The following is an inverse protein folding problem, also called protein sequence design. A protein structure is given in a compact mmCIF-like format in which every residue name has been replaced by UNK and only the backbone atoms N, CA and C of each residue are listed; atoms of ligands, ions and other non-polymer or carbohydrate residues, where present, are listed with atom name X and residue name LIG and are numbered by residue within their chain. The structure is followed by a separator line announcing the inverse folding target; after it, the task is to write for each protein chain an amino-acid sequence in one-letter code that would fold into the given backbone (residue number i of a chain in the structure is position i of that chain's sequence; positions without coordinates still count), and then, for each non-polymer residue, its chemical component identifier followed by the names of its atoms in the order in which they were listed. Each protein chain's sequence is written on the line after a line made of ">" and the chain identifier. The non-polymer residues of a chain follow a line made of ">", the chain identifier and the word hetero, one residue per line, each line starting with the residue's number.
data_IF_354272428081
#
_entry.id   IF_354272428081
#
_cell.length_a   1.000
_cell.length_b   1.000
_cell.length_c   1.000
_cell.angle_alpha   90.00
_cell.angle_beta   90.00
_cell.angle_gamma   90.00
#
_symmetry.space_group_name_H-M   'P 1'
#
loop_
_entity.id
_entity.type
_entity.pdbx_description
1 polymer ?
#
# COMPACT_ATOMS: atom_id res chain seq x y z
N UNK A 1 -18.35 -3.40 20.37
CA UNK A 1 -17.43 -3.32 20.67
C UNK A 1 -16.53 -2.03 19.82
N UNK A 2 -15.59 -1.53 20.71
CA UNK A 2 -15.03 0.26 20.51
C UNK A 2 -13.79 -0.74 20.00
N UNK A 3 -13.34 -0.18 18.71
CA UNK A 3 -11.91 -0.12 18.05
C UNK A 3 -11.33 1.30 18.27
N UNK A 4 -9.98 1.05 18.96
CA UNK A 4 -9.29 2.28 18.64
C UNK A 4 -8.03 2.65 17.67
N UNK A 5 -7.97 2.44 16.64
CA UNK A 5 -7.20 2.37 15.16
C UNK A 5 -5.98 3.94 15.09
N UNK A 6 -4.41 3.46 15.73
CA UNK A 6 -3.70 4.32 15.99
C UNK A 6 -2.61 4.49 14.91
N UNK A 7 -2.47 5.38 13.97
CA UNK A 7 -1.54 5.30 13.25
C UNK A 7 -1.26 6.96 13.07
N UNK A 8 0.23 7.20 12.08
CA UNK A 8 1.09 8.19 11.90
C UNK A 8 0.01 9.67 11.68
N UNK A 9 -0.46 9.28 10.44
CA UNK A 9 -1.17 10.60 9.44
C UNK A 9 -2.25 9.77 8.91
N UNK A 10 -3.65 10.35 8.50
CA UNK A 10 -4.67 10.12 7.88
C UNK A 10 -5.33 11.35 6.90
N UNK A 11 -6.34 10.67 6.00
CA UNK A 11 -6.78 11.80 5.22
C UNK A 11 -7.34 13.21 5.92
N UNK A 12 -7.15 14.14 5.53
CA UNK A 12 -6.68 14.44 3.94
C UNK A 12 -5.32 14.81 4.02
N UNK A 13 -4.11 14.77 5.22
CA UNK A 13 -3.05 15.56 5.30
C UNK A 13 -2.44 14.85 4.91
N UNK A 14 -2.56 13.07 4.48
CA UNK A 14 -1.61 12.05 3.86
C UNK A 14 -2.41 11.13 3.02
N UNK A 15 -2.13 10.92 1.76
CA UNK A 15 -2.38 9.58 0.56
C UNK A 15 -1.81 9.12 0.51
N UNK A 16 -1.50 7.98 1.36
CA UNK A 16 -0.80 6.05 1.28
C UNK A 16 -1.03 5.16 1.52
N UNK A 17 -0.85 4.06 1.18
CA UNK A 17 -0.94 2.77 1.63
C UNK A 17 -1.89 2.46 2.61
N UNK A 18 -1.09 2.90 3.63
CA UNK A 18 -1.51 2.46 5.41
C UNK A 18 -2.61 3.13 5.50
N UNK A 19 -2.77 4.67 5.43
CA UNK A 19 -4.28 5.18 5.97
C UNK A 19 -5.29 4.41 4.52
N UNK A 20 -5.41 4.09 3.79
CA UNK A 20 -6.27 3.35 2.52
C UNK A 20 -6.89 2.55 2.99
N UNK A 21 -5.49 1.72 3.65
CA UNK A 21 -6.12 0.46 4.70
C UNK A 21 -6.97 0.61 5.66
N UNK A 22 -6.24 1.65 6.63
CA UNK A 22 -7.00 2.05 7.60
C UNK A 22 -8.52 2.53 7.84
N UNK A 23 -8.65 3.17 6.45
CA UNK A 23 -10.00 4.18 6.29
C UNK A 23 -11.03 2.43 5.57
N UNK A 24 -10.40 1.89 4.69
CA UNK A 24 -11.39 0.81 4.39
C UNK A 24 -11.78 -0.30 5.41
N UNK A 25 -10.61 -0.80 6.33
CA UNK A 25 -10.90 -1.04 7.48
C UNK A 25 -11.49 -0.73 8.75
N UNK A 26 -11.56 0.43 9.04
CA UNK A 26 -12.23 1.67 9.80
C UNK A 26 -14.20 1.43 9.16
N UNK A 27 -14.39 1.89 7.53
CA UNK A 27 -15.92 2.08 7.14
C UNK A 27 -16.36 0.73 7.05
N UNK A 28 -15.40 -0.38 6.62
CA UNK A 28 -16.38 -1.78 6.55
C UNK A 28 -16.99 -2.28 8.39
N UNK A 29 -15.67 -2.06 9.10
CA UNK A 29 -16.48 -2.98 10.15
C UNK A 29 -17.32 -1.64 11.00
N UNK A 30 -17.05 -0.25 10.87
CA UNK A 30 -18.15 0.12 11.07
C UNK A 30 -19.45 -0.16 10.55
N UNK A 31 -19.92 -0.34 8.97
CA UNK A 31 -20.81 -0.75 8.52
C UNK A 31 -21.20 -2.43 9.26
N UNK A 32 -19.87 -3.21 9.57
CA UNK A 32 -20.19 -4.35 10.51
C UNK A 32 -20.97 -4.40 11.55
N UNK A 33 -21.03 -2.51 12.34
CA UNK A 33 -21.63 -2.75 13.94
C UNK A 33 -20.50 -2.19 14.82
N UNK A 34 -19.26 -2.23 14.07
CA UNK A 34 -18.22 -1.76 15.17
C UNK A 34 -17.71 -0.16 15.08
N UNK A 35 -17.86 0.35 16.87
CA UNK A 35 -17.62 1.36 17.04
C UNK A 35 -16.18 2.11 16.85
N UNK A 36 -15.79 2.33 15.62
CA UNK A 36 -14.02 2.70 15.48
C UNK A 36 -13.80 4.17 15.62
N UNK A 37 -12.63 4.39 16.24
CA UNK A 37 -11.91 5.76 16.57
C UNK A 37 -10.76 5.45 16.11
N UNK A 38 -10.28 6.73 15.11
CA UNK A 38 -9.27 6.66 14.31
C UNK A 38 -8.70 7.94 14.96
N UNK A 39 -6.78 7.51 15.57
CA UNK A 39 -6.48 8.52 16.44
C UNK A 39 -5.15 8.84 15.51
N UNK A 40 -4.79 10.30 15.17
CA UNK A 40 -3.73 9.99 14.24
C UNK A 40 -3.01 11.70 14.64
N UNK A 41 -1.71 12.01 14.52
CA UNK A 41 -1.21 13.59 14.09
C UNK A 41 -1.66 14.28 12.55
N UNK A 42 -1.53 15.49 13.20
CA UNK A 42 -2.14 16.66 11.98
C UNK A 42 -1.47 17.90 12.04
N UNK A 43 -0.98 18.47 11.36
CA UNK A 43 -0.01 19.69 10.56
C UNK A 43 -0.65 20.68 11.43
N UNK A 44 -2.26 20.58 11.45
CA UNK A 44 -3.21 21.83 11.54
C UNK A 44 -3.59 21.69 13.25
N UNK A 45 -4.61 22.04 13.45
CA UNK A 45 -4.82 22.34 15.06
C UNK A 45 -5.63 20.99 14.66
N UNK A 46 -5.81 20.67 17.01
CA UNK A 46 -6.47 19.32 17.02
C UNK A 46 -7.79 19.62 16.65
N UNK A 47 -8.02 18.88 16.74
CA UNK A 47 -9.91 18.79 15.93
C UNK A 47 -10.61 16.80 16.07
N UNK A 48 -11.48 17.19 16.45
CA UNK A 48 -12.21 15.85 16.08
C UNK A 48 -13.24 15.74 14.47
N UNK A 49 -12.72 15.30 13.56
CA UNK A 49 -13.69 14.96 12.09
C UNK A 49 -14.45 14.33 12.53
N UNK A 50 -15.08 13.63 11.36
CA UNK A 50 -16.68 12.52 11.28
C UNK A 50 -16.00 12.02 10.14
N UNK A 51 -16.15 11.05 9.97
CA UNK A 51 -15.72 10.28 8.62
C UNK A 51 -16.94 9.64 7.88
N UNK A 52 -17.90 10.18 6.76
CA UNK A 52 -19.17 9.57 6.12
C UNK A 52 -19.33 8.60 6.17
N UNK A 53 -18.46 7.35 6.69
CA UNK A 53 -18.96 6.18 6.95
C UNK A 53 -19.18 5.96 8.53
N UNK A 54 -19.06 7.21 9.51
CA UNK A 54 -19.58 7.47 10.61
C UNK A 54 -19.04 6.94 11.84
N UNK A 55 -17.53 6.84 11.28
CA UNK A 55 -16.21 6.67 12.21
C UNK A 55 -16.00 8.20 12.83
N UNK A 56 -15.16 7.81 14.15
CA UNK A 56 -14.64 9.46 14.65
C UNK A 56 -12.87 9.32 14.28
N UNK A 57 -12.63 11.03 13.88
CA UNK A 57 -11.18 10.59 13.77
C UNK A 57 -10.52 11.70 14.91
N UNK A 58 -9.66 11.36 15.31
CA UNK A 58 -8.96 12.24 16.69
C UNK A 58 -7.91 12.80 16.10
N UNK A 59 -7.27 13.96 15.97
CA UNK A 59 -6.44 14.58 15.09
C UNK A 59 -5.96 15.27 16.38
N UNK A 60 -4.72 15.29 16.70
CA UNK A 60 -3.71 16.06 17.62
C UNK A 60 -2.74 16.43 16.45
N UNK A 61 -2.43 18.03 17.04
CA UNK A 61 -1.08 19.12 16.83
C UNK A 61 -0.11 18.30 16.29
N UNK A 62 0.70 18.17 15.67
CA UNK A 62 1.69 17.61 15.03
C UNK A 62 2.96 18.76 15.73
N UNK A 63 3.91 18.58 16.84
CA UNK A 63 4.22 19.75 17.46
C UNK A 63 5.61 19.64 16.82
N UNK A 64 6.37 18.97 16.41
CA UNK A 64 7.23 18.81 15.88
C UNK A 64 7.47 17.38 14.80
N UNK A 65 8.89 16.81 13.71
CA UNK A 65 8.61 16.41 12.84
C UNK A 65 10.28 16.11 12.85
N UNK A 66 10.43 14.81 13.39
CA UNK A 66 12.08 14.36 13.28
C UNK A 66 12.17 12.83 12.85
N UNK A 67 13.00 12.64 11.78
CA UNK A 67 13.81 11.64 11.45
C UNK A 67 12.35 10.42 10.43
N UNK A 68 11.23 11.23 10.20
CA UNK A 68 10.21 10.89 9.35
C UNK A 68 9.03 10.45 10.38
N UNK A 69 8.97 10.94 11.77
CA UNK A 69 8.46 10.51 12.85
C UNK A 69 7.77 11.86 13.37
N UNK A 70 6.18 11.88 13.65
CA UNK A 70 5.46 13.39 14.07
C UNK A 70 5.54 12.88 15.44
N UNK A 71 6.14 14.08 16.33
CA UNK A 71 5.49 13.78 17.63
C UNK A 71 4.84 14.97 18.37
N UNK A 72 3.83 14.54 19.33
CA UNK A 72 2.76 15.36 19.80
C UNK A 72 2.72 16.04 21.41
N UNK A 73 2.47 16.56 22.34
CA UNK A 73 2.56 16.36 23.61
C UNK A 73 1.47 16.29 24.08
N UNK A 74 -0.01 16.76 22.89
CA UNK A 74 -1.50 16.96 23.47
C UNK A 74 -2.12 15.26 23.20
N UNK A 75 -0.98 14.51 21.95
CA UNK A 75 -0.97 13.27 22.03
C UNK A 75 -0.78 12.53 23.00
N UNK A 76 0.47 12.54 23.24
CA UNK A 76 1.05 11.32 24.73
C UNK A 76 -0.19 11.94 25.91
N UNK A 77 -0.37 13.15 26.18
CA UNK A 77 -1.19 13.78 27.67
C UNK A 77 -2.73 12.97 27.19
N UNK A 78 -3.05 13.11 26.11
CA UNK A 78 -4.84 12.10 25.94
C UNK A 78 -4.72 10.77 25.76
N UNK A 79 -3.52 10.15 25.50
CA UNK A 79 -2.93 8.83 24.71
C UNK A 79 -4.12 7.70 25.53
N UNK A 80 -4.00 7.76 26.93
CA UNK A 80 -4.65 7.42 27.76
C UNK A 80 -5.86 7.16 28.01
N UNK A 81 -6.34 8.70 27.71
CA UNK A 81 -7.88 8.71 28.01
C UNK A 81 -8.63 8.17 26.45
N UNK A 82 -8.00 8.20 25.40
CA UNK A 82 -7.90 7.64 24.28
C UNK A 82 -8.42 6.32 24.26
N UNK A 83 -7.38 5.72 24.75
CA UNK A 83 -7.08 3.97 24.90
C UNK A 83 -8.24 3.75 26.14
N UNK A 84 -8.64 4.00 27.30
CA UNK A 84 -9.93 3.95 28.19
C UNK A 84 -11.44 3.88 27.44
N UNK A 85 -11.24 4.35 26.21
CA UNK A 85 -12.46 4.25 25.27
C UNK A 85 -12.94 3.25 24.42
N UNK A 86 -11.71 2.48 24.26
CA UNK A 86 -11.95 1.73 23.89
C UNK A 86 -11.87 0.04 24.07
N UNK A 87 -12.79 -1.23 23.42
CA UNK A 87 -12.47 -2.33 24.19
C UNK A 87 -11.53 -2.84 23.52
N UNK A 88 -10.58 -2.78 22.24
CA UNK A 88 -9.49 -3.00 21.32
C UNK A 88 -8.68 -1.99 21.11
N UNK A 89 -7.42 -2.29 21.21
CA UNK A 89 -6.19 -1.52 20.20
C UNK A 89 -6.11 -1.98 19.32
N UNK A 90 -5.84 -0.90 18.06
CA UNK A 90 -5.64 -1.32 17.14
C UNK A 90 -4.35 -0.16 16.10
N UNK A 91 -2.81 -1.13 16.41
CA UNK A 91 -1.53 -0.38 16.54
C UNK A 91 -1.45 -0.70 15.16
N UNK A 92 -0.90 0.40 14.49
CA UNK A 92 -0.48 0.24 12.80
C UNK A 92 1.13 0.90 12.74
N UNK A 93 1.97 -0.31 12.77
CA UNK A 93 3.48 0.01 12.31
C UNK A 93 4.19 0.25 10.98
N UNK A 94 4.75 1.32 10.99
CA UNK A 94 5.89 2.21 12.00
C UNK A 94 5.81 3.02 12.34
N UNK A 95 5.41 3.18 14.05
CA UNK A 95 5.36 4.62 14.15
C UNK A 95 6.08 4.66 16.01
N UNK A 96 7.10 4.88 16.19
CA UNK A 96 7.55 4.69 16.93
C UNK A 96 7.93 5.77 17.91
N UNK A 97 6.80 6.87 17.97
CA UNK A 97 6.16 7.57 18.46
C UNK A 97 4.93 7.18 19.51
N UNK A 98 3.57 6.59 18.35
CA UNK A 98 3.22 5.74 19.30
C UNK A 98 3.28 4.60 20.38
N UNK A 99 4.55 3.66 20.01
CA UNK A 99 5.06 2.45 20.64
C UNK A 99 5.52 2.95 21.63
N UNK A 100 6.13 4.09 22.00
CA UNK A 100 6.74 4.61 23.17
C UNK A 100 5.18 5.16 23.48
N UNK A 101 4.44 6.07 23.38
CA UNK A 101 3.08 6.51 24.48
C UNK A 101 2.58 5.71 24.65
N UNK A 102 2.37 4.29 23.78
CA UNK A 102 1.74 2.75 24.56
C UNK A 102 2.21 2.45 25.58
N UNK A 103 3.62 2.41 25.92
CA UNK A 103 4.53 1.71 26.36
C UNK A 103 4.70 2.75 27.99
N UNK A 104 4.65 4.00 27.80
CA UNK A 104 4.26 5.18 28.79
C UNK A 104 3.54 5.08 29.58
N UNK A 105 2.36 4.80 28.92
CA UNK A 105 0.98 5.08 29.52
C UNK A 105 0.41 3.51 30.26
N UNK A 106 0.93 2.80 30.33
CA UNK A 106 1.03 1.32 30.89
C UNK A 106 -0.63 0.59 30.64
N UNK A 107 -0.99 0.81 29.09
CA UNK A 107 -1.83 0.56 28.71
C UNK A 107 -2.30 -1.06 29.19
N UNK A 108 -3.04 -1.80 29.47
CA UNK A 108 -3.47 -3.38 29.64
C UNK A 108 -4.74 -3.65 28.76
N UNK A 109 -5.16 -2.88 27.97
CA UNK A 109 -6.38 -3.52 26.70
C UNK A 109 -5.77 -4.39 25.81
N UNK A 110 -6.77 -5.45 25.20
CA UNK A 110 -6.49 -6.28 23.82
C UNK A 110 -5.75 -5.23 22.91
N UNK A 111 -4.72 -5.79 22.47
CA UNK A 111 -4.36 -4.87 21.60
C UNK A 111 -3.94 -6.00 20.34
N UNK A 112 -4.08 -5.66 18.92
CA UNK A 112 -3.49 -6.06 17.85
C UNK A 112 -2.75 -5.05 16.80
N UNK A 113 -1.32 -5.66 16.42
CA UNK A 113 -0.69 -4.62 15.54
C UNK A 113 -0.77 -5.16 14.00
N UNK A 114 -0.86 -4.00 13.52
CA UNK A 114 -0.61 -4.12 11.58
C UNK A 114 0.58 -3.89 10.92
N UNK A 115 1.64 -4.98 11.12
CA UNK A 115 2.81 -4.42 10.43
C UNK A 115 2.62 -4.38 9.00
N UNK A 116 2.94 -2.84 8.74
CA UNK A 116 2.82 -2.48 7.34
C UNK A 116 3.88 -2.67 6.44
N UNK A 117 5.29 -2.58 7.18
CA UNK A 117 6.76 -2.29 6.57
C UNK A 117 7.78 -2.65 7.93
N UNK A 118 8.95 -3.12 7.26
CA UNK A 118 9.91 -3.18 7.91
C UNK A 118 10.76 -1.69 8.19
N UNK A 119 11.18 -1.15 8.54
CA UNK A 119 12.41 0.03 9.37
C UNK A 119 13.52 -0.21 8.35
N UNK A 120 13.52 0.17 6.90
CA UNK A 120 14.38 -0.19 5.89
C UNK A 120 15.52 1.44 6.37
N UNK A 121 15.09 2.29 6.09
CA UNK A 121 15.96 3.57 6.07
C UNK A 121 16.39 3.74 7.81
N UNK A 122 17.58 4.40 7.64
CA UNK A 122 17.83 4.82 9.34
C UNK A 122 18.23 3.91 10.35
N UNK A 123 19.67 3.09 10.00
CA UNK A 123 19.77 1.57 10.24
C UNK A 123 20.12 1.15 11.59
N UNK A 124 21.03 2.35 11.92
CA UNK A 124 21.72 3.23 13.43
C UNK A 124 20.63 3.51 14.39
N UNK A 125 19.22 4.12 13.84
CA UNK A 125 18.55 4.65 14.60
C UNK A 125 17.62 3.43 14.99
N UNK A 126 17.12 2.37 13.92
CA UNK A 126 16.74 1.06 14.14
C UNK A 126 17.56 0.55 15.13
N UNK A 127 18.49 0.09 15.16
CA UNK A 127 19.31 -0.52 16.35
C UNK A 127 18.88 0.35 17.70
N UNK A 128 18.97 1.39 17.96
CA UNK A 128 18.42 2.06 19.25
C UNK A 128 17.00 1.75 19.47
N UNK A 129 16.27 1.94 19.03
CA UNK A 129 14.86 1.76 18.66
C UNK A 129 14.72 0.20 18.86
N UNK A 130 15.44 -0.58 18.41
CA UNK A 130 14.84 -2.11 18.77
C UNK A 130 14.66 -3.05 19.72
N UNK A 131 14.91 -2.17 21.37
CA UNK A 131 14.84 -2.53 22.34
C UNK A 131 13.05 -2.12 22.49
N UNK A 132 13.28 -1.01 22.61
CA UNK A 132 11.62 -0.73 22.48
C UNK A 132 10.70 -1.18 22.02
N UNK A 133 11.20 -1.13 20.51
CA UNK A 133 10.16 -2.21 19.76
C UNK A 133 10.09 -3.43 20.08
N UNK A 134 10.92 -4.25 20.79
CA UNK A 134 10.53 -5.51 20.63
C UNK A 134 9.86 -5.70 22.41
N UNK A 135 9.82 -4.46 23.53
CA UNK A 135 8.81 -4.51 24.25
C UNK A 135 8.07 -4.00 24.05
N UNK A 136 7.68 -3.45 23.23
CA UNK A 136 6.40 -2.75 22.28
C UNK A 136 5.50 -4.07 22.53
N UNK A 137 6.19 -4.64 21.17
CA UNK A 137 5.62 -6.04 20.28
C UNK A 137 5.46 -6.71 21.13
N UNK A 138 5.89 -7.74 22.53
CA UNK A 138 6.01 -8.02 23.39
C UNK A 138 4.58 -8.29 24.41
N UNK A 139 3.98 -6.47 24.19
CA UNK A 139 3.05 -6.11 24.54
C UNK A 139 1.63 -6.65 24.04
N UNK A 140 1.60 -6.51 22.60
CA UNK A 140 0.70 -7.18 21.27
C UNK A 140 0.47 -8.73 21.76
N UNK A 141 -1.31 -8.87 21.83
CA UNK A 141 -1.50 -10.71 21.58
C UNK A 141 -1.70 -10.87 20.34
N UNK A 142 -1.58 -10.01 19.13
CA UNK A 142 -1.76 -10.36 17.78
C UNK A 142 -0.57 -8.98 17.03
N UNK A 143 -0.10 -9.84 16.05
CA UNK A 143 0.54 -9.35 14.91
C UNK A 143 0.03 -9.64 13.10
N UNK A 144 -0.42 -8.69 12.68
CA UNK A 144 -0.27 -8.99 11.31
C UNK A 144 0.24 -8.90 10.48
N UNK A 145 0.64 -9.34 9.35
CA UNK A 145 1.59 -9.66 8.03
C UNK A 145 0.03 -9.42 6.88
N UNK A 146 0.40 -8.35 5.91
CA UNK A 146 -0.09 -8.44 4.99
C UNK A 146 0.10 -9.79 3.63
N UNK A 147 1.12 -10.35 3.55
CA UNK A 147 1.33 -11.11 2.57
C UNK A 147 2.72 -12.00 3.40
N UNK A 148 2.89 -13.45 2.43
CA UNK A 148 3.68 -14.42 3.29
C UNK A 148 4.90 -13.85 2.67
N UNK A 149 5.26 -13.19 1.82
CA UNK A 149 6.46 -12.77 1.63
C UNK A 149 7.24 -11.53 2.94
N UNK A 150 6.33 -11.16 3.13
CA UNK A 150 7.06 -10.13 4.18
C UNK A 150 7.11 -10.83 5.72
N UNK A 151 6.13 -11.84 5.70
CA UNK A 151 5.88 -12.82 7.10
C UNK A 151 7.46 -13.71 7.11
N UNK A 152 7.82 -14.16 5.80
CA UNK A 152 8.62 -15.08 5.56
C UNK A 152 10.11 -14.14 5.30
N UNK A 153 10.40 -12.43 5.16
CA UNK A 153 11.99 -12.48 5.09
C UNK A 153 11.98 -11.31 5.78
N UNK A 154 11.11 -10.81 6.19
CA UNK A 154 11.29 -9.65 7.87
C UNK A 154 11.81 -10.40 8.71
N UNK A 155 12.82 -9.86 9.21
CA UNK A 155 14.09 -10.49 10.77
C UNK A 155 12.54 -10.40 11.81
N UNK A 156 12.00 -9.10 11.56
CA UNK A 156 11.26 -9.01 13.13
C UNK A 156 10.39 -9.68 13.23
N UNK A 157 9.63 -10.32 11.89
CA UNK A 157 8.43 -11.20 11.97
C UNK A 157 8.56 -12.45 12.47
N UNK A 158 9.33 -12.81 12.37
CA UNK A 158 10.12 -14.50 12.07
C UNK A 158 10.88 -14.58 13.67
N UNK A 159 10.78 -13.41 14.15
CA UNK A 159 11.15 -12.77 16.28
C UNK A 159 9.79 -13.22 16.30
N UNK A 160 8.31 -13.11 15.98
CA UNK A 160 7.60 -12.80 16.57
C UNK A 160 6.39 -13.76 15.66
N UNK A 161 7.01 -14.96 14.82
CA UNK A 161 5.58 -15.83 14.40
C UNK A 161 5.24 -16.54 15.15
N UNK A 162 5.33 -16.67 16.50
CA UNK A 162 4.24 -17.63 17.24
C UNK A 162 2.88 -16.77 17.32
N UNK A 163 3.03 -15.59 16.89
CA UNK A 163 1.77 -14.62 17.69
C UNK A 163 1.28 -13.90 16.19
N UNK A 164 2.06 -13.98 15.07
CA UNK A 164 1.72 -13.22 13.39
C UNK A 164 0.64 -14.35 12.87
N UNK A 165 -0.19 -13.85 12.26
CA UNK A 165 -1.14 -14.09 11.75
C UNK A 165 -0.95 -13.17 10.17
N UNK A 166 -1.49 -13.73 8.97
CA UNK A 166 -2.01 -13.22 7.67
C UNK A 166 -3.21 -12.75 7.38
N UNK A 167 -3.22 -11.81 7.27
CA UNK A 167 -4.37 -11.01 6.52
C UNK A 167 -3.86 -10.05 5.58
N UNK A 168 -4.28 -10.35 4.38
CA UNK A 168 -3.85 -9.46 3.05
C UNK A 168 -4.89 -8.26 3.18
N UNK A 169 -4.28 -7.34 2.80
CA UNK A 169 -4.86 -5.88 2.42
C UNK A 169 -6.43 -6.23 1.11
N UNK A 170 -6.94 -5.40 1.51
CA UNK A 170 -8.25 -5.42 0.88
C UNK A 170 -8.67 -4.48 0.37
N UNK A 171 -9.43 -3.72 -1.21
CA UNK A 171 -9.54 -2.66 -1.36
C UNK A 171 -10.79 -2.31 -1.69
N UNK A 172 -11.42 -1.64 -1.72
CA UNK A 172 -13.10 -1.15 -1.98
C UNK A 172 -13.64 -1.69 -3.57
N UNK A 173 -14.85 -2.42 -3.29
CA UNK A 173 -14.94 -2.98 -4.70
C UNK A 173 -15.57 -2.01 -5.76
N UNK A 174 -15.02 -1.70 -6.69
CA UNK A 174 -15.67 -1.39 -7.70
C UNK A 174 -15.82 -1.98 -8.78
N UNK A 175 -16.99 -1.65 -9.55
CA UNK A 175 -17.31 -2.30 -11.20
C UNK A 175 -15.92 -2.45 -11.98
N UNK A 176 -16.21 -3.34 -12.70
CA UNK A 176 -15.25 -3.07 -13.71
C UNK A 176 -15.81 -2.39 -14.86
N UNK A 177 -15.08 -1.58 -15.09
CA UNK A 177 -15.87 -0.22 -16.09
C UNK A 177 -15.66 -1.60 -17.37
N UNK A 178 -16.97 -1.76 -18.40
CA UNK A 178 -16.25 -1.89 -19.87
C UNK A 178 -15.17 -1.15 -20.69
N UNK A 179 -14.52 -2.36 -21.50
CA UNK A 179 -13.68 -1.53 -22.61
C UNK A 179 -13.88 -0.78 -23.48
N UNK A 180 -15.51 -1.19 -23.90
CA UNK A 180 -16.21 0.33 -24.55
C UNK A 180 -16.83 1.25 -23.68
N UNK A 181 -16.52 1.34 -22.46
CA UNK A 181 -16.83 2.94 -21.82
C UNK A 181 -16.07 4.09 -22.14
N UNK A 182 -16.60 5.13 -22.59
CA UNK A 182 -16.28 6.47 -23.09
C UNK A 182 -14.92 6.94 -22.75
N UNK A 183 -14.65 6.95 -21.24
CA UNK A 183 -13.30 7.14 -19.97
C UNK A 183 -11.94 6.09 -20.14
N UNK A 184 -12.48 4.76 -20.59
CA UNK A 184 -11.81 3.61 -21.10
C UNK A 184 -11.09 4.36 -22.60
N UNK A 185 -11.84 4.12 -23.70
CA UNK A 185 -11.70 4.29 -24.98
C UNK A 185 -11.26 6.17 -25.31
N UNK A 186 -11.63 7.16 -24.17
CA UNK A 186 -10.65 8.00 -24.14
C UNK A 186 -8.85 8.24 -24.29
N UNK A 187 -8.29 7.09 -23.32
CA UNK A 187 -7.10 6.78 -23.09
C UNK A 187 -6.51 6.04 -23.90
N UNK A 188 -7.45 4.78 -24.28
CA UNK A 188 -6.87 4.05 -25.86
C UNK A 188 -6.57 5.29 -26.92
N UNK A 189 -7.73 6.18 -27.13
CA UNK A 189 -7.51 7.11 -28.55
C UNK A 189 -6.08 7.98 -27.76
N UNK A 190 -5.84 8.06 -26.75
CA UNK A 190 -4.52 9.08 -26.81
C UNK A 190 -3.14 8.30 -26.39
N UNK A 191 -3.28 7.23 -25.93
CA UNK A 191 -1.95 6.62 -26.06
C UNK A 191 -1.71 5.20 -26.86
N UNK A 192 -3.46 4.94 -27.15
CA UNK A 192 -3.16 3.51 -28.60
C UNK A 192 -3.49 2.33 -27.73
N UNK A 193 -4.41 1.50 -27.73
CA UNK A 193 -5.17 0.49 -27.56
C UNK A 193 -4.13 -0.35 -26.50
N UNK A 194 -2.46 -0.78 -26.90
CA UNK A 194 -1.62 -1.40 -26.15
C UNK A 194 -0.24 -0.40 -25.54
N UNK A 195 -0.71 0.23 -24.41
CA UNK A 195 -0.12 0.94 -23.63
C UNK A 195 0.78 0.32 -22.52
N UNK A 196 1.83 0.16 -21.80
CA UNK A 196 2.33 0.14 -20.39
C UNK A 196 1.99 1.26 -19.65
N UNK A 197 1.43 0.77 -18.73
CA UNK A 197 0.48 1.60 -17.11
C UNK A 197 1.78 2.15 -15.66
N UNK A 198 2.31 2.54 -15.39
CA UNK A 198 2.73 2.99 -14.19
C UNK A 198 1.98 3.83 -13.46
N UNK A 199 1.48 3.80 -12.32
CA UNK A 199 0.84 4.70 -11.16
C UNK A 199 1.34 4.34 -9.92
N UNK A 200 1.74 5.48 -9.48
CA UNK A 200 2.35 5.97 -8.04
C UNK A 200 3.21 7.38 -8.27
N UNK A 201 3.40 7.30 -6.97
CA UNK A 201 4.39 8.31 -6.21
C UNK A 201 5.80 8.08 -6.87
N UNK A 202 6.64 8.97 -7.46
CA UNK A 202 7.83 8.51 -8.39
C UNK A 202 8.44 8.80 -7.09
N UNK A 203 8.93 7.45 -6.59
CA UNK A 203 9.59 7.82 -5.49
C UNK A 203 11.02 6.49 -5.93
N UNK A 204 12.43 6.72 -5.94
CA UNK A 204 13.27 6.07 -5.83
C UNK A 204 13.11 4.78 -5.80
N UNK A 205 12.67 4.17 -4.64
CA UNK A 205 12.19 2.78 -4.55
C UNK A 205 11.30 1.96 -5.31
N UNK A 206 10.60 3.49 -6.38
CA UNK A 206 9.57 2.48 -6.97
C UNK A 206 10.10 2.09 -8.81
N UNK A 207 11.90 2.29 -8.63
CA UNK A 207 12.64 1.55 -9.65
C UNK A 207 12.13 1.94 -11.28
N UNK A 208 11.72 3.22 -11.04
CA UNK A 208 11.18 3.60 -12.98
C UNK A 208 12.54 4.03 -13.66
N UNK A 209 13.38 4.36 -12.88
CA UNK A 209 15.14 4.27 -13.95
C UNK A 209 15.32 3.14 -14.52
N UNK A 210 14.99 2.16 -13.56
CA UNK A 210 15.19 0.42 -14.37
C UNK A 210 14.27 0.76 -15.46
N UNK A 211 12.80 0.76 -15.19
CA UNK A 211 11.76 0.88 -16.45
C UNK A 211 12.04 1.42 -17.66
N UNK A 212 13.04 2.96 -17.95
CA UNK A 212 13.54 3.65 -18.69
C UNK A 212 14.39 2.81 -19.29
N UNK A 213 15.46 2.31 -18.55
CA UNK A 213 16.59 1.31 -18.97
C UNK A 213 16.46 0.30 -20.05
N UNK A 214 14.97 -0.40 -19.22
CA UNK A 214 14.15 -1.56 -20.27
C UNK A 214 13.05 -1.15 -21.00
N UNK A 215 12.92 0.06 -21.50
CA UNK A 215 12.39 0.76 -22.52
C UNK A 215 13.43 0.57 -23.01
N UNK A 216 14.89 1.04 -23.26
CA UNK A 216 15.31 1.59 -24.32
C UNK A 216 15.98 0.94 -25.84
N UNK A 217 15.45 1.15 -27.09
CA UNK A 217 15.66 0.64 -27.96
C UNK A 217 14.23 -0.24 -28.02
N UNK A 218 13.25 -0.24 -27.16
CA UNK A 218 11.67 -0.83 -27.33
C UNK A 218 10.74 0.66 -28.05
N UNK A 219 9.43 0.39 -28.84
CA UNK A 219 9.21 1.30 -29.24
C UNK A 219 7.37 1.25 -28.55
N UNK A 220 7.77 0.67 -27.16
CA UNK A 220 6.33 0.58 -26.81
C UNK A 220 5.85 1.96 -25.90
N UNK A 221 4.56 2.16 -26.15
CA UNK A 221 3.85 3.25 -25.70
C UNK A 221 3.70 2.70 -23.98
N UNK A 222 4.61 4.04 -23.01
CA UNK A 222 3.95 3.25 -22.08
C UNK A 222 3.94 4.83 -20.59
N UNK A 223 2.95 4.96 -20.53
CA UNK A 223 2.46 6.20 -19.43
C UNK A 223 2.66 5.65 -17.70
N UNK A 224 3.29 6.79 -17.49
CA UNK A 224 3.75 7.06 -16.13
C UNK A 224 2.72 8.40 -15.10
N UNK A 225 1.54 7.65 -14.55
CA UNK A 225 0.68 8.65 -13.56
C UNK A 225 1.78 9.09 -12.74
N UNK A 226 1.70 9.90 -12.11
CA UNK A 226 2.03 10.40 -10.55
C UNK A 226 2.93 11.54 -10.44
N UNK A 227 3.10 12.08 -9.18
CA UNK A 227 4.11 13.13 -9.06
C UNK A 227 4.52 12.57 -7.92
N UNK A 228 6.68 13.10 -8.06
CA UNK A 228 7.34 12.71 -6.61
C UNK A 228 9.06 13.28 -6.87
N UNK A 229 9.42 13.69 -5.98
CA UNK A 229 10.98 13.65 -6.18
C UNK A 229 12.01 13.15 -6.80
N UNK A 230 11.27 12.43 -7.79
CA UNK A 230 12.14 11.43 -8.86
C UNK A 230 11.85 11.94 -10.46
N UNK A 231 10.63 13.19 -10.52
CA UNK A 231 10.08 13.59 -11.51
C UNK A 231 11.09 13.61 -12.72
N UNK A 232 12.01 14.97 -12.68
CA UNK A 232 12.67 15.68 -13.29
C UNK A 232 13.99 14.74 -13.77
N UNK A 233 14.65 14.04 -13.02
CA UNK A 233 15.49 12.79 -12.97
C UNK A 233 15.11 11.96 -14.53
N UNK A 234 13.70 11.34 -13.88
CA UNK A 234 13.17 10.00 -14.71
C UNK A 234 12.62 10.97 -15.93
N UNK A 235 12.45 12.54 -16.53
CA UNK A 235 12.51 12.94 -17.55
C UNK A 235 13.65 13.34 -18.39
N UNK A 236 14.58 13.46 -17.55
CA UNK A 236 15.84 13.85 -18.19
C UNK A 236 16.81 12.19 -18.77
N UNK A 237 16.59 11.15 -17.63
CA UNK A 237 16.91 9.79 -18.33
C UNK A 237 16.10 9.36 -19.65
N UNK A 238 14.89 9.71 -19.55
CA UNK A 238 14.33 9.67 -20.72
C UNK A 238 14.72 10.13 -22.40
N UNK A 239 14.83 11.37 -22.17
CA UNK A 239 15.83 12.11 -23.07
C UNK A 239 16.72 11.57 -23.33
N UNK A 240 17.53 11.10 -22.05
CA UNK A 240 18.96 10.64 -22.51
C UNK A 240 19.20 9.08 -23.36
N UNK A 241 17.81 8.66 -22.98
CA UNK A 241 17.51 7.21 -24.06
C UNK A 241 16.65 7.59 -24.95
N UNK A 242 17.05 8.71 -25.50
CA UNK A 242 15.40 8.84 -26.61
C UNK A 242 14.27 7.79 -27.04
N UNK A 243 13.40 7.76 -25.53
CA UNK A 243 12.24 6.92 -25.45
C UNK A 243 11.18 8.09 -26.16
N UNK A 244 10.25 8.14 -27.41
CA UNK A 244 9.52 8.37 -27.75
C UNK A 244 8.19 8.35 -27.63
N UNK A 245 8.03 7.29 -27.02
CA UNK A 245 6.38 6.58 -26.38
C UNK A 245 6.35 6.57 -25.13
N UNK A 246 7.25 7.34 -24.41
CA UNK A 246 6.77 7.79 -22.88
C UNK A 246 6.14 8.58 -22.53
N UNK A 247 5.11 8.51 -21.96
CA UNK A 247 4.30 9.85 -21.41
C UNK A 247 4.67 9.79 -20.13
N UNK A 248 4.72 11.19 -19.65
CA UNK A 248 4.31 11.96 -17.88
C UNK A 248 2.49 12.35 -18.18
N UNK A 249 2.18 12.20 -17.12
CA UNK A 249 0.71 12.50 -16.46
C UNK A 249 0.97 13.01 -15.30
N UNK A 250 0.43 13.86 -14.78
CA UNK A 250 -0.19 14.06 -13.37
C UNK A 250 -0.84 13.25 -12.91
N UNK A 251 -1.30 13.53 -11.35
CA UNK A 251 -1.99 12.94 -10.74
C UNK A 251 -3.34 12.62 -11.05
N UNK A 252 -4.75 12.06 -11.56
CA UNK A 252 -5.74 11.72 -11.64
C UNK A 252 -6.93 11.40 -10.49
N UNK A 253 -8.16 11.44 -11.03
CA UNK A 253 -8.98 11.34 -9.84
C UNK A 253 -9.07 9.79 -9.54
N UNK A 254 -9.77 9.22 -8.41
CA UNK A 254 -9.91 8.15 -8.44
C UNK A 254 -10.36 7.42 -9.29
N UNK A 255 -11.31 8.05 -9.76
CA UNK A 255 -12.18 7.44 -10.97
C UNK A 255 -11.63 7.20 -12.37
N UNK A 256 -10.52 8.51 -12.56
CA UNK A 256 -9.99 8.49 -13.68
C UNK A 256 -8.74 7.36 -13.45
N UNK A 257 -8.43 7.20 -12.51
CA UNK A 257 -7.23 6.00 -12.05
C UNK A 257 -7.55 4.66 -12.87
N UNK A 258 -9.01 4.09 -12.28
CA UNK A 258 -10.07 3.53 -13.01
C UNK A 258 -10.25 2.70 -14.69
N UNK A 259 -10.45 3.74 -14.76
CA UNK A 259 -10.28 4.00 -16.47
C UNK A 259 -8.95 3.66 -17.01
N UNK A 260 -8.04 4.33 -16.84
CA UNK A 260 -6.55 4.59 -17.41
C UNK A 260 -6.51 2.99 -17.17
N UNK A 261 -6.57 2.18 -15.62
CA UNK A 261 -5.98 0.97 -15.49
C UNK A 261 -6.46 -0.04 -16.46
N UNK A 262 -7.73 0.01 -16.61
CA UNK A 262 -8.84 -0.58 -17.58
C UNK A 262 -8.64 -0.58 -19.12
N UNK A 263 -8.07 0.59 -19.26
CA UNK A 263 -7.60 0.78 -20.45
C UNK A 263 -6.01 0.47 -20.53
N UNK A 264 -4.84 0.02 -19.87
CA UNK A 264 -3.79 -0.21 -19.71
C UNK A 264 -3.66 -1.93 -20.61
N UNK A 265 -3.24 -2.21 -21.28
CA UNK A 265 -2.57 -3.27 -21.81
C UNK A 265 -1.86 -4.39 -21.01
N UNK A 266 -1.04 -3.27 -20.22
CA UNK A 266 -0.59 -4.46 -19.20
C UNK A 266 -0.03 -2.97 -18.01
N UNK A 267 0.07 -3.53 -16.61
CA UNK A 267 0.25 -2.61 -15.80
C UNK A 267 2.10 -2.96 -14.72
N UNK A 268 3.04 -2.12 -15.06
CA UNK A 268 4.61 -2.21 -15.06
C UNK A 268 5.16 -1.62 -13.56
N UNK A 269 4.82 -2.20 -12.32
CA UNK A 269 5.78 -1.90 -11.20
C UNK A 269 6.52 -2.50 -10.85
N UNK A 270 8.05 -1.85 -11.57
CA UNK A 270 9.72 -2.21 -11.01
C UNK A 270 10.06 -1.72 -9.43
N UNK A 271 9.38 -1.30 -8.39
CA UNK A 271 9.54 -1.46 -7.28
C UNK A 271 10.37 -2.40 -7.38
N UNK A 272 11.95 -2.30 -6.52
CA UNK A 272 13.22 -3.12 -6.67
C UNK A 272 13.46 -2.88 -5.13
N UNK A 273 12.94 -2.23 -4.23
CA UNK A 273 13.22 -2.04 -2.75
C UNK A 273 12.57 -2.33 -1.44
N UNK A 274 12.69 -3.21 -0.60
CA UNK A 274 11.82 -3.60 0.01
C UNK A 274 10.87 -2.36 1.00
N UNK A 275 11.30 -1.52 0.85
CA UNK A 275 10.19 -0.22 1.25
C UNK A 275 9.13 -0.25 0.42
N UNK A 276 8.42 -1.58 -0.89
CA UNK A 276 7.49 -1.35 -1.15
C UNK A 276 7.05 -3.17 -0.27
N UNK A 277 6.19 -2.49 0.36
CA UNK A 277 5.61 -3.73 1.44
C UNK A 277 4.27 -4.89 0.76
N UNK A 278 3.78 -3.98 -0.04
CA UNK A 278 2.27 -4.68 -0.54
C UNK A 278 2.22 -4.02 -2.13
N UNK A 279 2.10 -3.12 -2.06
CA UNK A 279 1.82 -2.79 -3.69
C UNK A 279 0.34 -2.37 -3.83
N UNK A 280 -0.50 -1.86 -3.36
CA UNK A 280 -1.89 -1.70 -2.87
C UNK A 280 -2.29 -1.15 -4.86
N UNK A 281 -1.54 -0.64 -4.94
CA UNK A 281 -2.06 -0.45 -6.56
C UNK A 281 -1.86 -1.56 -7.39
N UNK A 282 -1.22 -2.76 -7.09
CA UNK A 282 -1.22 -4.46 -7.83
C UNK A 282 -2.49 -4.59 -7.50
N UNK A 283 -3.09 -4.53 -6.52
CA UNK A 283 -4.39 -5.32 -6.45
C UNK A 283 -5.69 -4.52 -7.15
N UNK A 284 -5.63 -2.93 -6.86
CA UNK A 284 -6.03 -2.19 -8.00
C UNK A 284 -6.40 -2.25 -9.75
N UNK A 285 -4.93 -2.47 -9.48
CA UNK A 285 -4.78 -3.53 -11.34
C UNK A 285 -5.45 -4.34 -11.33
N UNK A 286 -5.31 -5.43 -10.37
CA UNK A 286 -5.91 -6.99 -10.32
C UNK A 286 -7.56 -6.99 -10.32
N UNK A 287 -8.04 -5.79 -9.74
CA UNK A 287 -9.55 -5.51 -9.81
C UNK A 287 -9.60 -4.93 -10.97
N UNK A 288 -9.12 -4.47 -12.04
CA UNK A 288 -9.74 -3.88 -13.23
C UNK A 288 -9.30 -5.02 -14.20
N UNK A 289 -8.73 -6.64 -13.93
CA UNK A 289 -8.60 -7.47 -14.67
C UNK A 289 -7.00 -6.64 -15.55
N UNK A 290 -6.59 -5.82 -15.04
CA UNK A 290 -4.92 -5.70 -15.69
C UNK A 290 -3.89 -6.79 -15.36
N UNK A 291 -3.45 -7.53 -16.33
CA UNK A 291 -2.27 -7.86 -15.97
C UNK A 291 -0.57 -7.32 -15.33
N UNK A 292 0.14 -7.86 -14.66
CA UNK A 292 1.08 -6.80 -14.25
C UNK A 292 2.51 -7.66 -15.02
N UNK A 293 3.57 -6.73 -14.93
CA UNK A 293 4.85 -6.80 -14.51
C UNK A 293 5.56 -6.00 -13.16
N UNK A 294 5.93 -6.99 -12.68
CA UNK A 294 6.44 -6.92 -10.96
C UNK A 294 7.88 -7.27 -11.10
N UNK A 295 8.45 -7.27 -9.73
CA UNK A 295 9.72 -7.65 -9.48
C UNK A 295 9.57 -8.21 -7.58
N UNK A 296 10.68 -9.72 -7.93
CA UNK A 296 10.59 -10.09 -6.64
C UNK A 296 11.44 -9.71 -5.45
N UNK A 297 10.32 -8.98 -4.83
CA UNK A 297 11.30 -8.17 -3.39
C UNK A 297 11.52 -8.78 -2.16
N UNK A 298 10.90 -9.92 -1.71
CA UNK A 298 10.52 -10.54 -0.94
C UNK A 298 9.32 -10.38 0.38
N UNK A 299 8.61 -9.28 -0.75
CA UNK A 299 7.35 -8.73 0.03
C UNK A 299 6.00 -8.90 -0.43
N UNK A 300 4.95 -8.26 -0.89
CA UNK A 300 4.00 -8.50 -1.23
C UNK A 300 3.81 -8.18 -2.52
N UNK A 301 4.83 -7.57 -3.47
CA UNK A 301 4.48 -7.60 -4.91
C UNK A 301 4.36 -9.07 -5.47
N UNK A 302 5.31 -9.79 -5.56
CA UNK A 302 5.02 -11.05 -5.89
C UNK A 302 3.35 -12.32 -5.43
N UNK A 303 3.15 -11.99 -4.28
CA UNK A 303 2.08 -12.53 -3.69
C UNK A 303 1.05 -11.86 -4.27
N UNK A 304 0.64 -10.45 -4.91
CA UNK A 304 -0.31 -10.14 -5.89
C UNK A 304 -0.46 -10.46 -6.95
N UNK A 305 1.01 -10.01 -7.61
CA UNK A 305 0.89 -10.89 -9.08
C UNK A 305 1.62 -11.87 -9.04
N UNK A 306 1.50 -13.08 -9.39
CA UNK A 306 1.63 -14.60 -9.26
C UNK A 306 2.38 -14.70 -10.59
N UNK A 307 3.14 -15.39 -10.93
CA UNK A 307 3.97 -15.63 -12.00
C UNK A 307 3.00 -16.14 -12.51
N UNK A 308 2.99 -15.72 -14.43
CA UNK A 308 2.47 -16.42 -15.56
C UNK A 308 1.05 -17.32 -14.46
N UNK A 309 1.03 -16.48 -13.85
CA UNK A 309 -0.92 -16.87 -13.53
C UNK A 309 -1.79 -15.03 -13.73
N UNK A 310 -1.11 -13.70 -13.26
CA UNK A 310 -1.52 -12.86 -13.42
C UNK A 310 -0.77 -11.72 -13.85
N UNK A 311 0.16 -11.97 -14.51
CA UNK A 311 1.28 -11.34 -15.10
C UNK A 311 3.01 -12.01 -15.37
N UNK A 312 3.73 -11.39 -15.31
CA UNK A 312 5.72 -11.79 -15.16
C UNK A 312 6.09 -10.97 -13.65
N UNK A 313 6.41 -11.73 -13.00
CA UNK A 313 7.77 -11.33 -11.76
C UNK A 313 9.25 -11.86 -12.24
N UNK A 314 9.63 -10.49 -12.29
CA UNK A 314 10.88 -10.41 -12.90
C UNK A 314 12.13 -10.07 -11.76
N UNK A 315 13.66 -10.37 -11.64
CA UNK A 315 14.52 -9.80 -10.60
C UNK A 315 14.49 -8.42 -10.47
N UNK A 316 14.62 -7.84 -9.41
CA UNK A 316 14.51 -6.28 -9.26
C UNK A 316 16.04 -6.25 -9.83
N UNK A 317 16.05 -4.67 -9.92
CA UNK A 317 17.44 -4.04 -10.58
C UNK A 317 17.89 -4.58 -11.67
N UNK A 318 17.16 -5.15 -12.37
CA UNK A 318 17.13 -5.84 -13.56
C UNK A 318 16.49 -5.10 -14.82
N UNK A 319 17.02 -4.29 -15.74
CA UNK A 319 16.71 -3.76 -17.10
C UNK A 319 16.72 -4.97 -17.91
N UNK A 320 17.49 -5.73 -18.31
CA UNK A 320 17.00 -6.20 -19.32
C UNK A 320 16.03 -8.00 -18.71
N UNK A 321 16.01 -8.30 -17.73
CA UNK A 321 14.98 -9.45 -17.21
C UNK A 321 13.15 -8.26 -17.24
N UNK A 322 13.56 -7.20 -16.62
CA UNK A 322 12.05 -6.33 -16.94
C UNK A 322 11.98 -5.97 -18.32
N UNK A 323 13.10 -5.62 -19.57
CA UNK A 323 12.55 -5.29 -20.94
C UNK A 323 11.73 -6.72 -21.43
N UNK A 324 13.14 -7.95 -20.84
CA UNK A 324 12.34 -9.38 -21.58
C UNK A 324 10.47 -9.69 -21.21
N UNK A 325 10.71 -9.00 -20.11
CA UNK A 325 8.92 -9.47 -19.78
C UNK A 325 7.94 -8.13 -20.57
N UNK A 326 8.50 -6.89 -20.92
CA UNK A 326 7.92 -5.95 -21.66
C UNK A 326 7.70 -6.99 -23.11
N UNK A 327 8.60 -7.66 -23.66
CA UNK A 327 9.06 -7.94 -25.13
C UNK A 327 7.82 -9.60 -24.96
N UNK A 328 7.92 -9.67 -23.83
CA UNK A 328 6.60 -11.13 -24.00
C UNK A 328 5.47 -10.85 -23.99
N UNK A 329 4.78 -9.89 -23.25
CA UNK A 329 3.74 -9.31 -23.31
C UNK A 329 3.28 -8.45 -24.43
N UNK A 330 4.54 -8.13 -24.92
CA UNK A 330 4.00 -7.51 -26.24
C UNK A 330 3.48 -8.59 -27.30
N UNK A 331 4.46 -9.78 -27.17
CA UNK A 331 4.52 -10.66 -28.46
C UNK A 331 3.75 -12.01 -27.89
N UNK A 332 2.84 -12.15 -27.20
CA UNK A 332 2.25 -12.66 -26.49
C UNK A 332 0.25 -12.69 -26.08
N UNK A 333 -0.58 -12.09 -26.82
CA UNK A 333 -1.48 -11.17 -26.51
C UNK A 333 -2.57 -12.23 -25.41
N UNK A 334 -2.35 -13.39 -26.34
CA UNK A 334 -3.37 -14.57 -25.41
C UNK A 334 -2.81 -15.00 -23.91
N UNK A 335 -1.29 -14.85 -24.10
CA UNK A 335 -1.48 -15.11 -22.05
C UNK A 335 -1.36 -14.04 -21.55
N UNK A 336 -1.54 -12.58 -22.31
CA UNK A 336 -1.62 -11.16 -21.42
C UNK A 336 -3.14 -11.18 -21.12
N UNK A 337 -4.09 -11.50 -21.68
CA UNK A 337 -5.32 -11.72 -21.83
C UNK A 337 -5.84 -12.53 -20.64
N UNK A 338 -5.40 -13.95 -21.15
CA UNK A 338 -5.56 -14.81 -19.78
C UNK A 338 -4.80 -14.59 -18.25
N UNK A 339 -3.71 -13.63 -18.39
CA UNK A 339 -3.32 -13.07 -16.74
C UNK A 339 -3.93 -12.02 -16.51
N UNK A 340 -4.93 -11.14 -17.12
CA UNK A 340 -5.41 -10.25 -16.76
C UNK A 340 -7.06 -10.98 -16.50
N UNK A 341 -7.35 -11.88 -16.83
CA UNK A 341 -8.29 -12.85 -16.10
C UNK A 341 -7.88 -13.34 -14.66
N UNK A 342 -6.68 -14.22 -14.92
CA UNK A 342 -6.17 -14.18 -13.59
C UNK A 342 -6.42 -13.27 -12.33
N UNK A 343 -5.76 -12.21 -12.55
CA UNK A 343 -5.43 -11.36 -11.91
C UNK A 343 -6.99 -10.98 -11.92
N UNK A 344 -8.37 -10.58 -12.30
CA UNK A 344 -9.44 -10.18 -11.97
C UNK A 344 -10.01 -11.32 -10.73
N UNK A 345 -9.64 -12.82 -10.98
CA UNK A 345 -10.10 -13.85 -10.18
C UNK A 345 -9.60 -13.64 -9.44
N UNK A 346 -8.22 -13.48 -8.90
CA UNK A 346 -7.35 -13.51 -8.17
C UNK A 346 -7.40 -12.22 -6.92
N UNK A 347 -8.22 -11.22 -7.81
CA UNK A 347 -8.92 -10.03 -6.59
C UNK A 347 -9.75 -10.54 -6.22
N UNK A 348 -10.82 -10.36 -6.29
CA UNK A 348 -12.17 -11.51 -5.73
C UNK A 348 -11.76 -12.24 -4.28
N UNK A 349 -10.80 -13.50 -5.06
CA UNK A 349 -10.21 -14.66 -3.77
C UNK A 349 -9.50 -13.81 -2.65
N UNK A 350 -8.85 -12.90 -2.95
CA UNK A 350 -7.39 -12.80 -1.37
C UNK A 350 -7.67 -10.80 -1.23
N UNK A 351 -8.23 -10.15 -2.34
CA UNK A 351 -7.99 -8.49 -1.75
C UNK A 351 -9.64 -7.75 -2.04
N UNK A 352 -10.46 -8.27 -1.65
CA UNK A 352 -11.47 -7.66 -1.16
C UNK A 352 -11.51 -6.89 -0.17
N UNK A 353 -11.96 -5.43 0.36
CA UNK A 353 -12.63 -4.96 1.78
C UNK A 353 -13.11 -5.82 2.53
N UNK A 354 -14.18 -6.49 1.99
CA UNK A 354 -15.06 -7.22 2.90
C UNK A 354 -14.60 -8.19 3.70
N UNK A 355 -13.80 -9.50 2.75
CA UNK A 355 -12.70 -10.17 3.33
C UNK A 355 -12.01 -10.03 4.28
N UNK A 356 -11.56 -8.88 3.80
CA UNK A 356 -10.20 -8.23 4.97
C UNK A 356 -11.06 -7.97 6.36
N UNK A 357 -11.75 -7.01 5.72
CA UNK A 357 -12.60 -6.80 7.38
C UNK A 357 -13.00 -7.75 8.49
N UNK A 358 -13.48 -8.80 7.68
CA UNK A 358 -14.38 -9.99 8.44
C UNK A 358 -12.93 -10.54 9.09
N UNK A 359 -12.13 -10.93 8.33
CA UNK A 359 -10.82 -11.35 9.21
C UNK A 359 -10.33 -10.54 10.15
N UNK A 360 -10.12 -9.28 10.06
CA UNK A 360 -9.60 -8.11 11.46
C UNK A 360 -10.70 -8.25 12.84
N UNK A 361 -12.06 -8.39 11.76
CA UNK A 361 -13.85 -8.67 13.20
C UNK A 361 -13.58 -9.52 14.07
N UNK A 362 -13.39 -10.96 13.38
CA UNK A 362 -12.95 -11.89 13.82
C UNK A 362 -11.45 -12.44 14.65
N UNK A 363 -10.59 -11.58 14.44
CA UNK A 363 -9.32 -10.89 15.23
C UNK A 363 -9.33 -10.43 16.72
N UNK A 364 -10.64 -9.13 16.31
CA UNK A 364 -10.92 -8.32 17.50
C UNK A 364 -11.83 -8.82 18.22
N UNK A 365 -12.86 -9.91 18.10
CA UNK A 365 -13.57 -10.97 18.80
C UNK A 365 -12.88 -11.79 19.92
N UNK A 366 -11.96 -12.24 18.78
CA UNK A 366 -10.57 -13.42 19.48
C UNK A 366 -9.85 -12.85 20.96
N UNK A 367 -9.81 -11.33 21.03
CA UNK A 367 -8.71 -10.64 21.82
C UNK A 367 -9.78 -10.18 23.26
N UNK A 368 -11.02 -10.12 23.15
CA UNK A 368 -12.15 -9.64 23.56
C UNK A 368 -12.25 -10.61 24.48
#
# INVERSE_FOLDING_TARGET
>A
MRVLHVLKTFFPDTYGGIEQVAHTLASHTTKMGVENRVLVLTPGKTRIDIDPSGYEIHRYHQDLYVASTGLSASFLLNFRKEAAWADVMHMHFPWPFADLSYLMTGIKKPSLLSYHSDVVSQVRLNQIYAPMRDKYFGKMQQIIAASPGIMASSPVLQQWKHKTKLITYGIEHFEQASKHDPQVTKWNAQFGERFFLFLGALRYYKGLHILLEALAGRDYPTVIVGQGDQHDALKAQAVNLKLKNLHFVDDVTNEAKRHIMRAAYGFVFPSHLRSEAFGIVLAEAAQQGTPMITCEIGTGTSYVNQHEETGLVVEPNDAKSFGDALDTFWNQPDKVEAWGQGALKRYHDNFTAESMSKKYLDCYDALI
#
